data_IF_038021853272
#
_entry.id   IF_038021853272
#
_cell.length_a   1.000
_cell.length_b   1.000
_cell.length_c   1.000
_cell.angle_alpha   90.00
_cell.angle_beta   90.00
_cell.angle_gamma   90.00
#
_symmetry.space_group_name_H-M   'P 1'
#
loop_
_entity.id
_entity.type
_entity.pdbx_description
1 polymer ?
#
# COMPACT_ATOMS: atom_id res chain seq x y z
N UNK A 1 -5.20 2.28 -9.39
CA UNK A 1 -6.73 3.26 -8.24
C UNK A 1 -5.61 4.68 -8.72
N UNK A 2 -6.31 5.71 -8.18
CA UNK A 2 -5.85 6.74 -7.91
C UNK A 2 -6.18 7.41 -6.75
N UNK A 3 -6.14 6.77 -6.08
CA UNK A 3 -6.28 7.34 -4.21
C UNK A 3 -4.90 7.13 -3.42
N UNK A 4 -4.91 7.08 -2.16
CA UNK A 4 -3.56 7.15 -1.33
C UNK A 4 -2.30 5.97 -1.48
N UNK A 5 -1.24 5.88 -1.30
CA UNK A 5 -0.47 5.25 -1.33
C UNK A 5 0.14 4.61 0.03
N UNK A 6 0.06 4.30 0.58
CA UNK A 6 0.87 3.68 1.93
C UNK A 6 1.73 2.87 2.13
N UNK A 7 2.72 2.47 2.71
CA UNK A 7 2.86 1.58 3.61
C UNK A 7 2.68 0.85 4.70
N UNK A 8 1.91 0.10 4.59
CA UNK A 8 1.11 -0.86 5.64
C UNK A 8 1.56 -2.15 6.15
N UNK A 9 1.93 -1.70 7.43
CA UNK A 9 2.53 -2.85 8.37
C UNK A 9 1.48 -3.88 8.58
N UNK A 10 1.13 -4.89 7.99
CA UNK A 10 -0.15 -5.57 8.05
C UNK A 10 0.86 -7.04 9.42
N UNK A 11 -0.44 -7.27 10.10
CA UNK A 11 -0.28 -8.43 11.02
C UNK A 11 0.19 -9.91 10.02
N UNK A 12 1.33 -10.46 10.70
CA UNK A 12 1.66 -11.59 9.87
C UNK A 12 1.19 -12.72 9.17
N UNK A 13 0.16 -12.99 10.07
CA UNK A 13 -0.96 -14.03 9.51
C UNK A 13 -2.36 -13.38 8.34
N UNK A 14 -1.79 -12.22 8.17
CA UNK A 14 -2.82 -11.76 6.78
C UNK A 14 -1.42 -11.19 5.64
N UNK A 15 -0.60 -11.43 5.93
CA UNK A 15 0.57 -10.97 4.73
C UNK A 15 0.60 -12.14 3.76
N UNK A 16 0.86 -11.38 2.83
CA UNK A 16 1.34 -12.11 1.25
C UNK A 16 2.08 -12.21 1.21
N UNK A 17 3.01 -11.77 1.46
CA UNK A 17 5.06 -11.25 1.50
C UNK A 17 5.22 -12.22 2.92
N UNK A 18 5.52 -12.57 3.57
CA UNK A 18 5.88 -13.21 5.04
C UNK A 18 7.56 -12.32 4.96
N UNK A 19 8.34 -12.39 4.03
CA UNK A 19 9.77 -11.31 4.03
C UNK A 19 9.47 -10.25 3.77
N UNK A 20 8.52 -9.35 4.02
CA UNK A 20 8.61 -7.68 3.90
C UNK A 20 8.17 -7.36 5.10
N UNK A 21 8.65 -6.00 5.81
CA UNK A 21 8.45 -5.88 6.83
C UNK A 21 7.09 -5.26 6.51
N UNK A 22 6.60 -4.09 5.44
CA UNK A 22 5.24 -3.67 4.98
C UNK A 22 5.47 -4.29 3.79
N UNK A 23 3.59 -3.45 3.52
CA UNK A 23 3.22 -3.98 1.78
C UNK A 23 3.05 -2.50 2.02
N UNK A 24 2.98 -1.97 0.50
CA UNK A 24 2.91 -1.28 -0.37
C UNK A 24 1.67 -1.25 -0.77
N UNK A 25 0.60 -0.61 -0.54
CA UNK A 25 -0.50 -0.92 -1.08
C UNK A 25 -1.29 0.73 -1.50
N UNK A 26 -1.68 1.19 -2.76
CA UNK A 26 -2.49 1.30 -3.53
C UNK A 26 -4.47 1.63 -2.94
N UNK A 27 -5.22 2.23 -2.47
CA UNK A 27 -6.71 2.25 -2.36
C UNK A 27 -7.29 3.06 -3.10
N UNK A 28 -8.90 3.61 -3.18
CA UNK A 28 -9.56 3.87 -3.71
C UNK A 28 -9.60 5.05 -2.66
N UNK A 29 -9.58 5.14 -1.71
CA UNK A 29 -9.84 6.36 -0.80
C UNK A 29 -8.97 7.55 -1.12
N UNK A 30 -9.57 8.81 -1.14
CA UNK A 30 -8.74 9.88 -1.53
C UNK A 30 -7.83 10.27 -0.87
N UNK A 31 -7.42 10.25 0.88
CA UNK A 31 -6.10 10.75 1.35
C UNK A 31 -6.16 9.65 2.30
N UNK A 32 -4.44 10.24 3.02
CA UNK A 32 -4.47 9.22 4.18
C UNK A 32 -5.30 9.44 5.10
N UNK A 33 -5.52 10.62 5.45
CA UNK A 33 -7.03 10.58 6.87
C UNK A 33 -8.04 9.92 6.65
N UNK A 34 -8.48 9.73 5.40
CA UNK A 34 -9.94 9.13 4.78
C UNK A 34 -9.46 7.12 5.47
N UNK A 35 -8.36 6.62 4.81
CA UNK A 35 -7.27 5.99 4.90
C UNK A 35 -7.49 5.10 6.52
N UNK A 36 -6.91 6.14 7.56
CA UNK A 36 -6.82 6.03 8.62
C UNK A 36 -8.09 5.71 9.42
N UNK A 37 -9.25 6.97 9.20
CA UNK A 37 -10.55 6.41 9.58
C UNK A 37 -11.24 5.04 9.23
N UNK A 38 -10.64 4.46 8.19
CA UNK A 38 -11.47 3.31 7.34
C UNK A 38 -10.45 2.36 8.49
N UNK A 39 -9.33 2.42 8.63
CA UNK A 39 -8.62 1.29 9.18
C UNK A 39 -9.18 1.52 11.10
N UNK A 40 -9.62 2.62 11.38
CA UNK A 40 -10.03 3.02 12.84
C UNK A 40 -11.17 2.20 13.13
N UNK A 41 -12.17 2.49 12.25
CA UNK A 41 -13.38 2.03 12.19
C UNK A 41 -13.51 -0.10 11.43
N UNK A 42 -12.52 -0.57 11.12
CA UNK A 42 -12.36 -1.72 11.05
C UNK A 42 -13.12 -2.15 9.91
N UNK A 43 -13.06 -1.46 8.86
CA UNK A 43 -13.55 -1.35 7.55
C UNK A 43 -12.85 -1.73 6.67
N UNK A 44 -13.56 -2.69 6.04
CA UNK A 44 -13.00 -3.74 4.54
C UNK A 44 -12.69 -2.22 3.35
N UNK A 45 -11.49 -2.31 2.97
CA UNK A 45 -10.87 -1.50 2.34
C UNK A 45 -10.13 -2.08 0.86
N UNK A 46 -11.28 -1.98 0.04
CA UNK A 46 -10.65 -2.10 -1.52
C UNK A 46 -9.12 -1.71 -1.94
N UNK A 47 -8.41 -2.69 -2.07
CA UNK A 47 -6.84 -2.45 -2.68
C UNK A 47 -6.17 -2.75 -3.16
N UNK A 48 -4.83 -2.46 -4.00
CA UNK A 48 -3.94 -3.20 -4.68
C UNK A 48 -2.71 -3.27 -4.39
N UNK A 49 -1.97 -4.78 -3.47
CA UNK A 49 -0.51 -4.56 -3.37
C UNK A 49 0.16 -4.56 -4.25
N UNK A 50 0.85 -3.14 -4.08
CA UNK A 50 2.03 -2.85 -5.36
C UNK A 50 3.21 -3.50 -5.16
N UNK A 51 4.52 -3.93 -6.43
CA UNK A 51 5.30 -4.48 -6.69
C UNK A 51 6.46 -3.30 -7.18
N UNK A 52 6.89 -3.15 -6.25
CA UNK A 52 8.09 -1.92 -6.94
C UNK A 52 9.23 -2.31 -6.49
N UNK A 53 9.94 -1.97 -7.50
CA UNK A 53 11.63 -2.11 -7.76
C UNK A 53 11.99 0.01 -7.41
N UNK A 54 13.80 -0.67 -7.18
CA UNK A 54 14.05 0.80 -7.27
C UNK A 54 14.05 1.54 -8.83
N UNK A 55 13.67 2.65 -8.57
CA UNK A 55 13.73 3.21 -10.39
C UNK A 55 15.26 3.69 -10.77
N UNK A 56 15.45 4.84 -11.55
CA UNK A 56 16.83 5.44 -12.50
C UNK A 56 17.27 6.42 -11.10
N UNK A 57 16.32 6.70 -10.97
CA UNK A 57 16.58 8.26 -9.94
C UNK A 57 16.44 7.93 -8.46
N UNK A 58 17.46 9.05 -7.70
CA UNK A 58 16.99 8.90 -6.21
C UNK A 58 15.65 9.28 -6.05
N UNK A 59 15.10 8.57 -4.79
CA UNK A 59 13.79 8.58 -4.82
C UNK A 59 12.49 8.11 -5.31
N UNK A 60 13.05 7.49 -6.49
CA UNK A 60 12.33 6.76 -6.94
C UNK A 60 11.72 5.00 -6.84
N UNK A 61 9.98 4.74 -7.07
CA UNK A 61 9.96 3.36 -6.75
C UNK A 61 9.42 3.10 -8.06
N UNK A 62 9.59 2.32 -9.04
CA UNK A 62 9.01 1.66 -10.62
C UNK A 62 8.07 1.05 -9.92
N UNK A 63 6.47 1.10 -10.28
CA UNK A 63 5.32 -0.44 -10.31
C UNK A 63 5.87 -0.57 -11.04
N UNK A 64 6.12 -2.34 -11.33
CA UNK A 64 5.92 -3.26 -12.08
C UNK A 64 4.67 -4.20 -12.01
N UNK A 65 3.96 -4.30 -10.69
CA UNK A 65 2.84 -5.25 -10.64
C UNK A 65 1.59 -4.76 -9.95
N UNK A 66 0.56 -4.51 -9.84
CA UNK A 66 -0.62 -4.86 -8.84
C UNK A 66 -1.44 -5.22 -8.85
N UNK A 67 -1.53 -5.91 -7.54
CA UNK A 67 -2.48 -7.10 -7.12
C UNK A 67 -3.54 -6.74 -5.69
N UNK A 68 -4.98 -6.61 -7.08
CA UNK A 68 -5.83 -6.48 -6.44
C UNK A 68 -6.00 -7.42 -4.91
N UNK A 69 -6.65 -6.90 -4.09
CA UNK A 69 -6.85 -7.50 -3.02
C UNK A 69 -8.05 -6.71 -1.75
N UNK A 70 -8.43 -6.98 -0.83
CA UNK A 70 -8.44 -6.29 0.62
C UNK A 70 -8.35 -6.21 1.82
N UNK A 71 -8.10 -5.42 2.31
CA UNK A 71 -7.70 -5.51 3.69
C UNK A 71 -8.39 -4.81 4.60
N UNK A 72 -8.59 -5.48 6.18
CA UNK A 72 -9.69 -5.08 6.84
C UNK A 72 -8.82 -4.38 7.72
N UNK A 73 -9.15 -2.90 8.21
CA UNK A 73 -8.86 -2.12 9.01
C UNK A 73 -7.61 -2.55 10.23
N UNK A 74 -8.40 -3.76 11.14
CA UNK A 74 -7.62 -4.31 12.15
C UNK A 74 -6.89 -5.49 11.69
N UNK A 75 -6.25 -5.56 10.37
CA UNK A 75 -5.19 -6.49 10.03
C UNK A 75 -3.94 -5.53 9.87
N UNK A 76 -4.10 -4.55 9.78
CA UNK A 76 -3.08 -3.33 9.69
C UNK A 76 -3.17 -2.62 11.11
N UNK A 77 -1.23 -2.72 11.35
CA UNK A 77 -0.92 -2.76 12.73
C UNK A 77 -0.25 -0.97 12.72
N UNK A 78 0.17 -0.26 11.54
CA UNK A 78 0.37 0.74 10.94
C UNK A 78 0.74 1.15 9.67
N UNK A 79 0.27 2.45 9.35
CA UNK A 79 0.51 3.37 8.10
C UNK A 79 1.58 4.23 8.33
N UNK A 80 1.91 4.30 6.82
CA UNK A 80 2.86 5.69 6.87
C UNK A 80 2.98 6.12 5.40
N UNK A 81 2.48 7.74 4.85
CA UNK A 81 3.22 8.02 3.72
C UNK A 81 4.33 7.78 3.14
N UNK A 82 4.55 6.84 1.62
CA UNK A 82 5.84 6.80 1.63
C UNK A 82 6.29 7.70 1.19
N UNK A 83 7.60 8.11 1.02
CA UNK A 83 8.45 9.53 0.72
C UNK A 83 9.02 9.40 -0.34
N UNK A 84 8.83 8.25 -1.26
CA UNK A 84 9.18 7.95 -2.54
C UNK A 84 7.99 8.55 -3.94
N UNK A 85 8.51 8.73 -5.26
CA UNK A 85 7.82 8.89 -6.21
C UNK A 85 7.55 7.97 -6.88
N UNK A 86 6.18 7.45 -6.64
CA UNK A 86 6.10 6.21 -7.63
C UNK A 86 6.39 6.46 -9.24
N UNK A 87 6.61 5.79 -10.24
CA UNK A 87 6.38 5.56 -11.22
C UNK A 87 5.97 4.33 -12.30
N UNK A 88 5.45 4.61 -13.22
CA UNK A 88 5.25 2.88 -13.80
C UNK A 88 5.91 2.73 -14.58
N UNK A 89 6.46 1.04 -15.01
CA UNK A 89 7.03 0.39 -15.39
C UNK A 89 6.44 0.84 -17.03
N UNK A 90 7.17 1.62 -17.93
CA UNK A 90 7.11 1.48 -19.22
C UNK A 90 7.38 0.30 -20.11
N UNK A 91 6.04 -0.56 -20.47
CA UNK A 91 6.57 -1.70 -21.51
C UNK A 91 7.02 -1.55 -22.32
#
# INVERSE_FOLDING_TARGET
MNGVVVQAWIRPEYRTRPDREYELVETDLPDFADFLEAMSDDDVIPCSILIAGRGVEPGERIIHNRISTVLRGSAVMRAQIPTWRFVEATG
#
